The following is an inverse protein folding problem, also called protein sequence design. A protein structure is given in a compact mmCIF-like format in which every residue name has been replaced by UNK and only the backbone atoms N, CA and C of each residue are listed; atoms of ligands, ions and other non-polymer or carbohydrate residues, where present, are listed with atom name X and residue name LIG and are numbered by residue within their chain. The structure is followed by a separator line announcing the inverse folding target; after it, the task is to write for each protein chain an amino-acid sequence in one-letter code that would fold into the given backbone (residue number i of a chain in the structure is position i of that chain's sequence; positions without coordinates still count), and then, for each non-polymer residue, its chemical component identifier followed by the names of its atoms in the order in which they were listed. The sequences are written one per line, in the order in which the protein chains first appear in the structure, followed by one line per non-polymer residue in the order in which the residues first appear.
data_IF_012718019426
#
_entry.id   IF_012718019426
#
_cell.length_a   1.000
_cell.length_b   1.000
_cell.length_c   1.000
_cell.angle_alpha   90.00
_cell.angle_beta   90.00
_cell.angle_gamma   90.00
#
_symmetry.space_group_name_H-M   'P 1'
#
loop_
_entity.id
_entity.type
_entity.pdbx_description
1 polymer ?
#
# COMPACT_ATOMS: atom_id res chain seq x y z
N UNK A 1 -27.57 -65.28 21.02
CA UNK A 1 -26.85 -64.87 20.04
C UNK A 1 -27.72 -63.33 19.68
N UNK A 2 -26.77 -62.35 20.06
CA UNK A 2 -26.69 -61.05 20.42
C UNK A 2 -25.24 -60.40 19.87
N UNK A 3 -25.16 -59.88 18.95
CA UNK A 3 -23.83 -59.41 18.25
C UNK A 3 -23.89 -57.74 18.46
N UNK A 4 -22.79 -56.96 18.51
CA UNK A 4 -22.60 -55.95 19.04
C UNK A 4 -22.88 -55.09 18.02
N UNK A 5 -23.28 -54.39 17.35
CA UNK A 5 -23.21 -53.19 16.33
C UNK A 5 -22.22 -52.26 16.49
N UNK A 6 -20.75 -52.28 16.17
CA UNK A 6 -19.80 -51.50 16.14
C UNK A 6 -20.37 -49.92 15.39
N UNK A 7 -20.07 -48.77 16.02
CA UNK A 7 -20.43 -47.53 15.57
C UNK A 7 -19.42 -47.54 14.95
N UNK A 8 -19.17 -46.98 13.83
CA UNK A 8 -18.01 -46.87 12.84
C UNK A 8 -18.08 -44.68 13.19
N UNK A 9 -16.62 -44.58 13.55
CA UNK A 9 -16.50 -42.99 13.43
C UNK A 9 -15.96 -43.03 12.63
N UNK A 10 -16.83 -42.05 11.12
CA UNK A 10 -16.14 -41.57 10.52
C UNK A 10 -15.90 -40.00 10.53
N UNK A 11 -14.52 -40.10 10.84
CA UNK A 11 -13.84 -38.52 10.78
C UNK A 11 -13.51 -37.96 9.20
N UNK A 12 -14.63 -36.94 9.35
CA UNK A 12 -14.27 -36.14 8.20
C UNK A 12 -13.15 -34.94 8.45
N UNK A 13 -12.19 -35.35 7.49
CA UNK A 13 -10.90 -34.55 7.42
C UNK A 13 -11.97 -33.32 6.37
N UNK A 14 -12.08 -32.39 6.81
CA UNK A 14 -12.01 -31.32 6.06
C UNK A 14 -11.29 -30.91 5.59
N UNK A 15 -10.94 -30.59 3.95
CA UNK A 15 -9.68 -29.97 3.13
C UNK A 15 -9.74 -28.60 4.17
N UNK A 16 -8.23 -28.72 4.47
CA UNK A 16 -7.47 -27.23 5.32
C UNK A 16 -7.15 -26.85 3.40
N UNK A 17 -7.97 -26.00 3.41
CA UNK A 17 -7.74 -24.94 2.12
C UNK A 17 -6.64 -24.63 1.58
N UNK A 18 -5.73 -25.17 1.03
CA UNK A 18 -4.47 -24.66 0.45
C UNK A 18 -4.14 -23.18 0.37
N UNK A 19 -3.87 -22.53 1.78
CA UNK A 19 -3.80 -20.95 1.52
C UNK A 19 -2.69 -20.61 0.94
N UNK A 20 -2.89 -20.22 0.12
CA UNK A 20 -1.96 -19.20 -0.94
C UNK A 20 -1.01 -18.51 -0.57
N UNK A 21 -0.02 -19.34 -0.09
CA UNK A 21 1.27 -18.00 0.15
C UNK A 21 1.57 -17.13 -1.43
N UNK A 22 1.39 -15.76 -1.33
CA UNK A 22 1.80 -14.51 -1.79
C UNK A 22 2.73 -13.67 -1.40
N UNK A 23 3.66 -13.26 -2.09
CA UNK A 23 5.31 -12.17 -2.27
C UNK A 23 4.47 -10.95 -2.59
N UNK A 24 4.24 -10.41 -1.45
CA UNK A 24 3.25 -9.08 -0.89
C UNK A 24 4.34 -7.70 -1.97
N UNK A 25 5.90 -7.89 -1.82
CA UNK A 25 6.59 -6.51 -2.76
C UNK A 25 6.10 -6.66 -3.78
N UNK A 26 6.04 -8.09 -4.61
CA UNK A 26 5.82 -8.68 -6.33
C UNK A 26 4.53 -8.08 -6.60
N UNK A 27 3.28 -8.32 -5.90
CA UNK A 27 1.67 -8.05 -6.05
C UNK A 27 1.88 -6.13 -5.45
N UNK A 28 2.82 -5.87 -5.06
CA UNK A 28 2.38 -4.37 -4.07
C UNK A 28 2.87 -3.68 -5.63
N UNK A 29 4.02 -3.88 -6.16
CA UNK A 29 4.52 -3.24 -7.39
C UNK A 29 3.53 -3.57 -8.85
N UNK A 30 2.79 -4.61 -8.74
CA UNK A 30 1.66 -4.77 -9.50
C UNK A 30 0.22 -3.94 -9.34
N UNK A 31 0.15 -3.93 -7.96
CA UNK A 31 -1.00 -2.72 -7.33
C UNK A 31 -0.74 -1.51 -7.82
N UNK A 32 0.46 -1.05 -7.74
CA UNK A 32 0.98 0.07 -7.80
C UNK A 32 0.71 0.77 -9.26
N UNK A 33 1.14 -0.25 -10.41
CA UNK A 33 0.96 -0.11 -11.74
C UNK A 33 -0.59 0.09 -12.19
N UNK A 34 -1.18 -0.70 -11.50
CA UNK A 34 -2.49 -1.41 -11.72
C UNK A 34 -3.56 -0.16 -11.66
N UNK A 35 -3.74 0.28 -10.37
CA UNK A 35 -4.29 1.92 -9.81
C UNK A 35 -3.80 2.89 -9.98
N UNK A 36 -2.61 3.18 -11.09
CA UNK A 36 -2.42 4.40 -12.01
C UNK A 36 -1.14 4.96 -11.24
N UNK A 37 -0.77 4.52 -9.77
CA UNK A 37 0.04 5.46 -8.95
C UNK A 37 1.44 6.02 -9.43
N UNK A 38 2.06 4.90 -10.56
CA UNK A 38 2.87 5.70 -11.74
C UNK A 38 2.66 6.49 -12.32
N UNK A 39 1.47 7.11 -12.35
CA UNK A 39 1.13 8.12 -13.54
C UNK A 39 1.93 9.52 -12.55
N UNK A 40 1.61 9.60 -11.43
CA UNK A 40 1.76 10.74 -10.39
C UNK A 40 3.09 10.70 -10.07
N UNK A 41 3.76 9.63 -9.45
CA UNK A 41 4.93 9.39 -8.76
C UNK A 41 5.87 8.71 -9.61
N UNK A 42 7.00 9.60 -9.23
CA UNK A 42 8.42 8.88 -9.58
C UNK A 42 8.63 7.94 -8.20
N UNK A 43 9.07 6.78 -8.82
CA UNK A 43 10.03 5.83 -7.77
C UNK A 43 11.60 5.43 -7.93
N UNK A 44 12.14 5.60 -9.10
CA UNK A 44 13.26 5.88 -9.07
C UNK A 44 13.94 6.75 -8.13
N UNK A 45 15.33 6.26 -7.66
CA UNK A 45 16.79 7.18 -7.08
C UNK A 45 16.74 8.14 -7.97
N UNK A 46 16.61 10.09 -7.67
CA UNK A 46 17.46 10.55 -8.09
C UNK A 46 16.57 11.06 -9.47
N UNK A 47 15.12 10.41 -9.51
CA UNK A 47 14.10 10.98 -10.55
C UNK A 47 14.11 11.97 -10.80
N UNK A 48 14.59 13.51 -11.74
CA UNK A 48 14.36 14.70 -11.49
C UNK A 48 13.38 14.71 -12.97
N UNK A 49 12.59 13.67 -13.11
CA UNK A 49 10.81 14.48 -13.85
C UNK A 49 9.91 15.71 -13.45
N UNK A 50 9.71 16.16 -13.85
CA UNK A 50 8.68 16.88 -13.45
C UNK A 50 6.87 16.43 -12.84
N UNK A 51 7.16 15.80 -11.82
CA UNK A 51 5.42 14.82 -11.94
C UNK A 51 4.53 15.47 -11.34
N UNK A 52 3.10 15.52 -10.73
CA UNK A 52 1.93 16.10 -10.78
C UNK A 52 1.82 15.75 -9.02
N UNK A 53 2.33 14.06 -8.81
CA UNK A 53 2.93 13.58 -7.09
C UNK A 53 4.54 13.68 -6.93
N UNK A 54 4.89 13.38 -5.31
CA UNK A 54 5.72 13.84 -4.99
C UNK A 54 6.34 12.39 -5.43
N UNK A 55 7.93 12.24 -5.79
CA UNK A 55 8.82 11.36 -5.57
C UNK A 55 8.70 10.68 -3.93
N UNK A 56 8.82 9.15 -4.22
CA UNK A 56 8.64 8.09 -3.34
C UNK A 56 9.74 7.33 -2.93
N UNK A 57 10.81 7.46 -3.53
CA UNK A 57 11.31 6.95 -3.46
C UNK A 57 12.88 7.25 -1.83
N UNK A 58 12.78 6.68 -0.96
CA UNK A 58 13.39 6.71 0.39
C UNK A 58 12.40 7.59 1.13
N UNK A 59 10.74 7.69 0.59
CA UNK A 59 9.74 8.06 1.79
C UNK A 59 9.79 7.06 2.39
N UNK A 60 9.15 6.03 2.37
CA UNK A 60 8.93 4.87 3.18
C UNK A 60 10.13 3.87 4.16
N UNK A 61 10.95 4.49 5.06
CA UNK A 61 11.95 4.22 5.63
C UNK A 61 11.64 3.17 6.61
N UNK A 62 12.67 2.08 7.03
CA UNK A 62 12.27 1.37 7.83
C UNK A 62 12.30 1.95 9.35
N UNK A 63 12.98 3.28 9.75
CA UNK A 63 13.10 4.26 10.55
C UNK A 63 12.59 5.29 9.98
N UNK A 64 10.97 5.64 10.65
CA UNK A 64 10.25 7.08 9.27
C UNK A 64 11.10 8.22 9.68
N UNK A 65 11.27 8.83 8.81
CA UNK A 65 11.57 10.21 8.65
C UNK A 65 10.33 11.41 8.70
N UNK A 66 11.25 12.42 9.03
CA UNK A 66 9.50 13.34 9.06
C UNK A 66 9.33 14.31 7.55
N UNK A 67 8.62 14.64 7.04
CA UNK A 67 8.58 15.62 5.89
C UNK A 67 7.60 16.93 6.04
N UNK A 68 7.82 17.85 5.23
CA UNK A 68 6.53 18.94 5.74
C UNK A 68 5.23 18.38 4.67
N UNK A 69 4.36 19.07 4.97
CA UNK A 69 3.09 19.08 4.13
C UNK A 69 2.38 19.81 4.70
N UNK A 70 1.39 20.71 3.82
CA UNK A 70 -0.02 21.47 3.71
C UNK A 70 -0.69 20.87 3.72
N UNK A 71 -1.68 21.78 4.52
CA UNK A 71 -3.66 21.38 4.34
C UNK A 71 -4.02 21.98 3.17
N UNK A 72 -4.68 21.38 2.07
CA UNK A 72 -5.49 21.95 1.22
C UNK A 72 -5.63 23.40 0.96
N UNK A 73 -7.23 23.50 2.06
CA UNK A 73 -7.87 24.43 1.93
C UNK A 73 -7.04 25.82 2.63
N UNK A 74 -6.33 25.48 4.05
CA UNK A 74 -5.61 26.51 4.86
C UNK A 74 -4.79 27.15 4.86
N UNK A 75 -3.52 26.07 3.79
CA UNK A 75 -2.33 26.24 3.29
C UNK A 75 -1.52 26.34 5.13
N UNK A 76 -2.15 25.57 6.18
CA UNK A 76 -1.62 25.28 7.13
C UNK A 76 -0.61 24.14 6.69
N UNK A 77 0.88 24.51 7.80
CA UNK A 77 2.15 23.88 7.29
C UNK A 77 2.91 22.78 8.37
N UNK A 78 2.59 21.61 8.46
CA UNK A 78 3.04 21.10 9.96
C UNK A 78 3.90 19.92 9.38
N UNK A 79 4.96 19.25 10.08
CA UNK A 79 5.77 18.28 10.33
C UNK A 79 4.75 17.00 10.52
N UNK A 80 5.37 15.63 9.88
CA UNK A 80 4.49 14.14 9.94
C UNK A 80 5.88 13.62 9.31
N UNK A 81 5.33 12.75 10.24
CA UNK A 81 6.55 11.23 10.35
C UNK A 81 5.78 10.40 8.82
N UNK A 82 6.67 10.03 7.79
CA UNK A 82 6.35 9.24 6.78
C UNK A 82 6.54 7.70 7.20
N UNK A 83 5.13 7.35 8.10
CA UNK A 83 4.71 6.41 8.44
C UNK A 83 3.93 5.42 7.77
N UNK A 84 3.57 4.41 8.64
CA UNK A 84 2.17 3.72 7.72
C UNK A 84 0.67 4.24 7.77
N UNK A 85 0.57 5.59 8.87
CA UNK A 85 -0.65 6.40 9.01
C UNK A 85 -0.51 7.13 8.28
N UNK A 86 0.78 7.65 7.44
CA UNK A 86 0.78 8.66 6.39
C UNK A 86 0.59 8.15 5.47
N UNK A 87 0.95 7.33 5.00
CA UNK A 87 0.87 5.81 3.71
C UNK A 87 -0.90 5.80 3.39
N UNK A 88 -1.64 5.47 4.59
CA UNK A 88 -2.70 5.27 4.81
C UNK A 88 -3.54 5.85 4.34
N UNK A 89 -3.16 7.32 5.13
CA UNK A 89 -4.08 8.94 5.13
C UNK A 89 -3.72 9.66 3.61
N UNK A 90 -2.40 9.20 3.21
CA UNK A 90 -2.15 9.96 1.56
C UNK A 90 -3.00 8.98 0.26
N UNK A 91 -3.65 7.92 0.76
CA UNK A 91 -4.29 7.07 -0.16
C UNK A 91 -5.68 7.49 -0.33
N UNK A 92 -6.40 7.51 1.43
CA UNK A 92 -7.65 7.56 1.74
C UNK A 92 -8.13 8.94 2.18
N UNK A 93 -7.34 9.99 2.33
CA UNK A 93 -7.45 11.44 2.58
C UNK A 93 -6.55 12.34 1.96
N UNK A 94 -6.28 12.16 0.70
CA UNK A 94 -4.70 12.61 -0.19
C UNK A 94 -4.96 14.49 0.61
N UNK A 95 -5.92 14.82 0.66
CA UNK A 95 -6.17 16.18 0.63
C UNK A 95 -5.56 16.72 2.16
N UNK A 96 -5.55 16.01 3.28
CA UNK A 96 -5.30 16.08 4.89
C UNK A 96 -3.74 16.60 4.69
N UNK A 97 -2.85 15.70 3.71
CA UNK A 97 -1.75 16.15 4.28
C UNK A 97 -0.74 16.38 2.43
N UNK A 98 -1.03 17.37 1.93
CA UNK A 98 -0.51 18.02 0.15
C UNK A 98 1.15 17.35 0.78
N UNK A 99 1.71 16.91 -0.02
CA UNK A 99 3.87 17.39 0.19
C UNK A 99 3.18 18.07 -0.19
N UNK A 100 4.97 18.44 0.79
CA UNK A 100 5.69 19.85 -0.44
C UNK A 100 6.92 19.35 -0.68
N UNK A 101 7.08 20.13 -1.88
CA UNK A 101 8.01 19.33 -2.79
C UNK A 101 9.89 19.91 -2.23
N UNK A 102 10.46 19.03 -2.00
CA UNK A 102 11.93 18.90 -1.33
C UNK A 102 12.55 19.25 -2.19
N UNK A 103 13.12 18.94 -3.32
CA UNK A 103 13.45 19.58 -4.45
C UNK A 103 12.88 20.06 -5.39
N UNK A 104 14.29 20.44 -6.56
CA UNK A 104 13.71 21.13 -7.74
C UNK A 104 12.92 22.35 -8.03
N UNK A 105 12.78 22.78 -9.00
CA UNK A 105 12.35 24.13 -9.02
C UNK A 105 10.70 24.66 -8.16
N UNK A 106 9.83 23.92 -7.51
CA UNK A 106 9.23 23.75 -6.90
C UNK A 106 9.22 23.47 -5.10
N UNK A 107 11.02 23.51 -5.13
CA UNK A 107 10.83 23.57 -3.89
C UNK A 107 9.99 24.47 -2.71
N UNK A 108 9.81 23.60 -1.94
CA UNK A 108 8.92 24.63 -0.96
C UNK A 108 7.65 24.89 -0.77
N UNK A 109 6.88 24.00 -2.39
CA UNK A 109 5.73 24.64 -2.52
C UNK A 109 5.04 23.19 -2.35
N UNK A 110 3.47 23.34 -1.81
CA UNK A 110 2.88 22.15 -2.11
C UNK A 110 2.51 21.96 -3.26
N UNK A 111 2.42 20.09 -3.16
CA UNK A 111 2.01 19.74 -4.36
C UNK A 111 0.20 19.96 -4.47
N UNK A 112 -0.23 20.33 -5.46
CA UNK A 112 -1.88 20.34 -6.03
C UNK A 112 -2.52 19.31 -5.70
N UNK A 113 -3.65 19.89 -4.61
CA UNK A 113 -4.82 18.84 -4.54
C UNK A 113 -5.52 18.24 -6.07
N UNK A 114 -4.59 17.21 -6.36
CA UNK A 114 -5.01 16.03 -7.78
C UNK A 114 -4.69 14.73 -7.48
N UNK A 115 -4.25 14.37 -6.39
CA UNK A 115 -4.51 13.02 -6.10
C UNK A 115 -5.70 12.58 -5.78
N UNK A 116 -6.24 11.66 -6.23
CA UNK A 116 -8.17 11.88 -5.65
C UNK A 116 -7.84 10.93 -4.02
N UNK A 117 -8.97 10.84 -3.67
CA UNK A 117 -9.01 10.30 -2.23
C UNK A 117 -9.46 8.96 -2.24
N UNK A 118 -8.84 7.62 -3.06
CA UNK A 118 -9.51 6.33 -3.43
C UNK A 118 -10.51 5.66 -1.92
N UNK A 119 -11.20 5.88 -2.16
CA UNK A 119 -12.03 4.78 -1.64
C UNK A 119 -11.61 3.52 -1.61
N UNK A 120 -11.99 2.34 -0.62
CA UNK A 120 -11.86 0.83 -0.92
C UNK A 120 -12.20 0.33 -1.81
N UNK A 121 -13.30 0.54 -2.60
CA UNK A 121 -14.09 -0.12 -3.38
C UNK A 121 -13.32 0.53 -4.87
N UNK A 122 -12.46 1.37 -4.76
CA UNK A 122 -11.81 1.31 -5.96
C UNK A 122 -10.21 0.87 -6.10
N UNK A 123 -9.54 1.04 -4.48
CA UNK A 123 -8.45 0.70 -4.70
C UNK A 123 -8.39 -0.42 -3.13
N UNK A 124 -8.76 -1.52 -3.28
CA UNK A 124 -8.96 -2.44 -2.05
C UNK A 124 -7.76 -2.01 -0.91
N UNK A 125 -8.39 -2.73 0.34
CA UNK A 125 -7.38 -1.92 1.26
C UNK A 125 -5.81 -3.26 1.39
N UNK A 126 -6.84 -4.55 0.80
CA UNK A 126 -5.29 -5.12 0.49
C UNK A 126 -4.30 -5.22 -0.63
N UNK A 127 -4.69 -4.29 -2.02
CA UNK A 127 -3.82 -4.35 -2.75
C UNK A 127 -2.80 -2.39 -1.79
N UNK A 128 -3.59 -1.65 -0.88
CA UNK A 128 -2.92 -0.86 -0.43
C UNK A 128 -1.61 -1.42 0.60
N UNK A 129 -2.00 -2.15 1.34
CA UNK A 129 -0.83 -3.36 1.84
C UNK A 129 -0.13 -3.67 0.80
N UNK A 130 -0.19 -4.41 -0.02
CA UNK A 130 1.02 -4.70 -0.75
C UNK A 130 1.51 -3.55 -1.19
N UNK A 131 1.15 -2.68 -2.09
CA UNK A 131 1.58 -1.24 -2.23
C UNK A 131 2.53 -1.19 -1.26
N UNK A 132 2.30 -0.64 0.16
CA UNK A 132 3.08 -0.27 1.36
C UNK A 132 4.65 -1.27 1.32
N UNK A 133 4.03 -2.54 1.20
CA UNK A 133 5.72 -3.15 0.93
C UNK A 133 6.43 -3.32 -0.02
N UNK A 134 5.70 -2.73 -1.38
CA UNK A 134 6.47 -2.28 -1.98
C UNK A 134 7.43 -1.07 -2.35
N UNK A 135 6.65 0.24 -1.58
CA UNK A 135 6.88 1.36 -1.21
C UNK A 135 8.33 1.42 -0.40
N UNK A 136 8.22 0.57 0.35
CA UNK A 136 9.60 0.05 1.31
C UNK A 136 10.55 0.09 0.75
N UNK A 137 10.65 -0.77 -0.41
CA UNK A 137 11.94 -1.45 -1.06
C UNK A 137 12.66 -0.43 -1.73
N UNK A 138 12.17 0.59 -1.69
CA UNK A 138 12.53 1.62 -2.66
C UNK A 138 13.21 2.75 -1.94
N UNK A 139 14.04 2.66 -1.53
CA UNK A 139 14.94 2.96 -0.37
C UNK A 139 16.76 2.66 -0.83
N UNK A 140 17.64 3.23 0.02
CA UNK A 140 19.52 2.60 -0.31
C UNK A 140 19.23 1.15 1.00
N UNK A 141 20.44 0.67 0.54
CA UNK A 141 20.40 -0.49 1.57
C UNK A 141 21.09 0.11 2.88
N UNK A 142 20.00 -0.69 3.74
CA UNK A 142 19.87 -0.40 5.18
C UNK A 142 18.82 0.55 5.82
N UNK A 143 18.25 0.96 5.01
CA UNK A 143 16.88 1.81 5.08
C UNK A 143 15.86 1.55 4.59
N UNK A 144 15.72 0.37 3.75
CA UNK A 144 14.44 0.06 2.45
C UNK A 144 14.13 -1.30 3.74
N UNK A 145 12.50 -1.47 3.83
CA UNK A 145 11.87 -3.06 3.83
C UNK A 145 12.45 -3.97 3.56
N UNK A 146 12.24 -5.23 4.06
CA UNK A 146 12.42 -6.53 3.28
C UNK A 146 12.28 -6.77 1.72
N UNK A 147 13.03 -7.01 1.28
CA UNK A 147 12.78 -7.10 -0.17
C UNK A 147 11.48 -8.19 -0.85
N UNK A 148 11.38 -9.28 -0.06
CA UNK A 148 10.07 -10.09 -0.10
C UNK A 148 9.54 -10.12 1.53
N UNK A 149 7.86 -10.20 1.24
CA UNK A 149 7.04 -10.35 2.36
C UNK A 149 5.89 -11.52 2.09
N UNK A 150 6.09 -12.65 3.02
CA UNK A 150 5.38 -13.53 2.62
C UNK A 150 3.99 -13.18 3.29
N UNK A 151 2.65 -12.99 2.42
CA UNK A 151 1.23 -13.27 2.98
C UNK A 151 0.12 -14.07 2.83
N UNK A 152 -0.51 -14.65 3.36
CA UNK A 152 -1.46 -15.50 3.05
C UNK A 152 -3.16 -14.28 2.18
N UNK A 153 -3.13 -15.00 0.96
CA UNK A 153 -4.19 -14.01 0.16
C UNK A 153 -5.33 -14.48 0.84
N UNK A 154 -5.77 -13.30 1.25
CA UNK A 154 -7.62 -13.06 1.57
C UNK A 154 -8.42 -13.70 0.18
N UNK A 155 -9.45 -14.77 0.42
CA UNK A 155 -9.98 -14.99 -0.92
C UNK A 155 -10.55 -13.67 -1.30
N UNK A 156 -10.74 -14.06 -2.42
CA UNK A 156 -11.23 -12.76 -3.54
C UNK A 156 -12.61 -13.08 -2.82
N UNK A 157 -13.46 -12.03 -2.38
CA UNK A 157 -14.96 -11.84 -2.19
C UNK A 157 -15.90 -11.86 -3.28
N UNK A 158 -16.06 -12.92 -4.06
CA UNK A 158 -16.53 -12.95 -5.39
C UNK A 158 -18.04 -12.41 -4.86
N UNK A 159 -19.04 -11.50 -5.41
CA UNK A 159 -20.11 -11.16 -5.02
C UNK A 159 -20.93 -12.22 -5.85
N UNK A 160 -21.92 -12.71 -5.12
CA UNK A 160 -23.17 -13.53 -4.91
C UNK A 160 -23.83 -12.97 -5.71
N UNK A 161 -23.94 -12.68 -6.93
CA UNK A 161 -24.81 -12.66 -7.89
C UNK A 161 -23.33 -11.78 -9.44
N UNK A 162 -23.53 -12.14 -10.23
CA UNK A 162 -23.15 -11.91 -11.90
C UNK A 162 -24.71 -11.63 -12.09
N UNK A 163 -24.91 -10.23 -12.98
CA UNK A 163 -25.75 -9.86 -13.42
C UNK A 163 -26.20 -10.05 -14.71
#
# INVERSE_FOLDING_TARGET
MTRPLALALVSASLPVGAQREIDAVAEGRKSFETYGCAVCHAVAKDDESVRTGPGLYGLFLTEPREREVAHAESGERRMVKADRTYFTTSVRKSWDALAVAERGETKGSAYPQIMPMYASAVVPDQAVEYIWHYLRTLADEGQAGPAVVRMEEKEKVVPKNPL
#
